data_IF_995864436295
#
_entry.id   IF_995864436295
#
_cell.length_a   1.000
_cell.length_b   1.000
_cell.length_c   1.000
_cell.angle_alpha   90.00
_cell.angle_beta   90.00
_cell.angle_gamma   90.00
#
_symmetry.space_group_name_H-M   'P 1'
#
loop_
_entity.id
_entity.type
_entity.pdbx_description
1 polymer ?
#
# COMPACT_ATOMS: atom_id res chain seq x y z
N UNK A 1 17.46 11.93 -16.52
CA UNK A 1 16.84 11.43 -15.90
C UNK A 1 18.37 10.95 -14.56
N UNK A 2 18.26 11.16 -13.42
CA UNK A 2 19.69 11.12 -12.90
C UNK A 2 20.21 9.41 -12.40
N UNK A 3 18.81 8.85 -12.27
CA UNK A 3 18.90 7.09 -11.99
C UNK A 3 17.81 6.92 -13.35
N UNK A 4 18.20 6.18 -14.36
CA UNK A 4 17.43 5.99 -15.55
C UNK A 4 16.74 4.76 -15.45
N UNK A 5 15.42 4.11 -15.70
CA UNK A 5 15.13 3.01 -15.43
C UNK A 5 15.97 1.60 -16.15
N UNK A 6 16.17 0.85 -15.24
CA UNK A 6 17.35 -0.49 -15.63
C UNK A 6 16.31 -1.75 -15.41
N UNK A 7 16.44 -2.48 -16.35
CA UNK A 7 16.18 -4.23 -15.85
C UNK A 7 16.78 -4.56 -14.63
N UNK A 8 18.31 -4.05 -13.84
CA UNK A 8 18.03 -4.60 -13.11
C UNK A 8 17.52 -4.16 -11.78
N UNK A 9 17.16 -2.44 -11.79
CA UNK A 9 16.52 -1.89 -10.98
C UNK A 9 15.03 -2.20 -10.68
N UNK A 10 14.18 -2.85 -11.84
CA UNK A 10 12.75 -3.11 -12.46
C UNK A 10 13.07 -4.80 -11.43
N UNK A 11 14.33 -5.73 -11.49
CA UNK A 11 14.20 -7.11 -11.07
C UNK A 11 14.44 -7.01 -9.40
N UNK A 12 15.23 -5.87 -9.07
CA UNK A 12 15.26 -5.89 -7.63
C UNK A 12 14.12 -5.29 -7.02
N UNK A 13 13.50 -4.72 -7.51
CA UNK A 13 11.71 -4.23 -6.92
C UNK A 13 11.21 -4.98 -6.77
N UNK A 14 10.82 -5.84 -8.01
CA UNK A 14 10.22 -7.13 -7.81
C UNK A 14 10.23 -8.17 -6.83
N UNK A 15 11.69 -8.33 -6.79
CA UNK A 15 12.31 -9.21 -5.71
C UNK A 15 11.89 -9.13 -4.46
N UNK A 16 11.57 -7.39 -3.90
CA UNK A 16 11.54 -6.76 -3.10
C UNK A 16 10.02 -7.17 -2.58
N UNK A 17 9.22 -6.77 -3.68
CA UNK A 17 7.98 -7.49 -3.36
C UNK A 17 7.49 -8.53 -3.25
N UNK A 18 8.54 -9.82 -3.51
CA UNK A 18 8.26 -10.87 -2.87
C UNK A 18 8.79 -11.65 -2.49
N UNK A 19 10.09 -11.20 -1.37
CA UNK A 19 10.38 -12.18 -0.49
C UNK A 19 10.22 -11.15 0.69
N UNK A 20 9.70 -9.75 0.82
CA UNK A 20 9.50 -8.78 1.74
C UNK A 20 7.92 -9.17 2.17
N UNK A 21 7.89 -9.43 4.06
CA UNK A 21 6.98 -9.41 4.69
C UNK A 21 7.25 -8.79 6.08
N UNK A 22 5.84 -7.94 6.36
CA UNK A 22 6.23 -6.18 7.36
C UNK A 22 5.14 -6.88 8.26
N UNK A 23 4.50 -8.06 8.23
CA UNK A 23 2.89 -7.99 9.20
C UNK A 23 3.85 -7.94 10.27
N UNK A 24 4.49 -8.14 11.21
CA UNK A 24 5.36 -8.52 12.29
C UNK A 24 5.67 -7.27 12.73
N UNK A 25 6.57 -6.35 12.07
CA UNK A 25 7.22 -5.23 12.49
C UNK A 25 5.75 -3.76 12.25
N UNK A 26 5.22 -4.06 11.83
CA UNK A 26 3.85 -3.07 11.54
C UNK A 26 2.95 -2.82 12.56
N UNK A 27 2.83 -4.59 12.56
CA UNK A 27 2.22 -4.80 14.31
C UNK A 27 2.70 -4.11 15.52
N UNK A 28 4.24 -3.75 15.39
CA UNK A 28 4.39 -3.45 16.79
C UNK A 28 4.52 -1.85 16.72
N UNK A 29 4.18 -0.98 15.62
CA UNK A 29 4.15 0.16 15.89
C UNK A 29 3.10 0.31 16.74
N UNK A 30 3.40 1.59 17.19
CA UNK A 30 2.38 2.39 18.52
C UNK A 30 2.08 4.00 18.03
N UNK A 31 2.44 4.39 16.67
CA UNK A 31 2.42 5.30 16.33
C UNK A 31 0.96 5.38 15.66
N UNK A 32 0.41 7.00 15.67
CA UNK A 32 -1.39 6.80 14.20
C UNK A 32 -1.19 7.03 13.00
N UNK A 33 -1.95 5.59 12.97
CA UNK A 33 -1.49 4.71 10.80
C UNK A 33 -2.67 4.72 10.61
N UNK A 34 -2.42 5.28 9.26
CA UNK A 34 -3.97 5.48 8.63
C UNK A 34 -3.56 5.17 7.17
N UNK A 35 -4.25 4.24 6.59
CA UNK A 35 -4.36 3.26 5.39
C UNK A 35 -5.16 4.17 4.38
N UNK A 36 -4.64 3.72 3.04
CA UNK A 36 -5.45 4.11 2.03
C UNK A 36 -5.90 3.02 0.86
N UNK A 37 -6.94 2.49 0.71
CA UNK A 37 -7.28 1.70 -0.49
C UNK A 37 -7.85 2.35 -1.72
N UNK A 38 -7.61 1.57 -2.62
CA UNK A 38 -8.49 1.66 -3.75
C UNK A 38 -9.23 0.35 -4.11
N UNK A 39 -10.56 0.90 -3.63
CA UNK A 39 -11.64 -0.61 -4.36
C UNK A 39 -11.66 -1.70 -5.21
N UNK A 40 -10.76 -0.90 -6.65
CA UNK A 40 -10.38 -1.13 -8.23
C UNK A 40 -9.16 -1.63 -8.50
N UNK A 41 -8.76 -1.65 -6.80
CA UNK A 41 -6.65 -1.98 -6.92
C UNK A 41 -6.84 -3.19 -7.66
N UNK A 42 -5.60 -3.58 -8.47
CA UNK A 42 -5.52 -4.56 -9.33
C UNK A 42 -4.51 -5.59 -8.90
N UNK A 43 -3.31 -4.63 -7.66
CA UNK A 43 -2.34 -5.07 -7.35
C UNK A 43 -2.27 -5.33 -5.63
N UNK A 44 -3.20 -4.67 -5.02
CA UNK A 44 -3.62 -4.72 -3.54
C UNK A 44 -4.74 -4.70 -3.60
N UNK A 45 -5.16 -5.64 -2.98
CA UNK A 45 -7.19 -6.40 -2.85
C UNK A 45 -7.23 -5.44 -1.93
N UNK A 46 -8.81 -4.92 -1.93
CA UNK A 46 -9.12 -3.80 -1.32
C UNK A 46 -10.02 -5.00 0.00
N UNK A 47 -9.98 -5.62 -0.03
CA UNK A 47 -10.51 -6.95 1.21
C UNK A 47 -9.52 -7.14 2.07
N UNK A 48 -8.38 -6.75 2.11
CA UNK A 48 -7.27 -6.47 3.15
C UNK A 48 -8.07 -5.55 4.56
N UNK A 49 -8.47 -4.67 4.12
CA UNK A 49 -9.12 -3.30 4.96
C UNK A 49 -9.63 -4.13 5.88
N UNK A 50 -10.55 -5.42 6.08
CA UNK A 50 -10.63 -6.15 7.11
C UNK A 50 -9.67 -6.80 7.96
N UNK A 51 -8.02 -6.80 7.55
CA UNK A 51 -7.37 -6.73 8.65
C UNK A 51 -6.65 -5.63 9.73
N UNK A 52 -6.89 -4.39 8.49
CA UNK A 52 -6.75 -3.27 9.77
C UNK A 52 -7.59 -3.22 10.27
N UNK A 53 -8.97 -3.36 9.99
CA UNK A 53 -10.12 -2.77 10.72
C UNK A 53 -9.98 -4.00 12.25
N UNK A 54 -9.59 -4.82 12.20
CA UNK A 54 -9.37 -5.80 13.38
C UNK A 54 -8.56 -5.11 14.18
N UNK A 55 -7.22 -4.35 13.69
CA UNK A 55 -6.10 -4.08 14.53
C UNK A 55 -6.74 -2.35 14.52
N UNK A 56 -8.08 -2.08 14.65
CA UNK A 56 -8.33 -0.64 14.73
C UNK A 56 -7.34 0.40 14.06
N UNK A 57 -7.08 0.07 13.21
CA UNK A 57 -6.58 0.71 12.32
C UNK A 57 -7.45 1.88 11.05
N UNK A 58 -7.29 2.76 11.23
CA UNK A 58 -8.64 3.72 10.09
C UNK A 58 -8.33 3.35 8.82
N UNK A 59 -9.01 3.16 8.25
CA UNK A 59 -9.15 2.57 7.00
C UNK A 59 -9.76 3.35 5.81
N UNK A 60 -9.31 4.40 4.95
CA UNK A 60 -10.39 4.63 3.93
C UNK A 60 -10.04 4.37 2.76
N UNK A 61 -11.51 3.95 1.88
CA UNK A 61 -11.30 3.24 0.47
C UNK A 61 -11.71 3.90 -0.42
N UNK A 62 -11.17 4.14 -1.12
CA UNK A 62 -11.30 5.44 -2.29
C UNK A 62 -11.92 4.47 -3.69
N UNK A 63 -12.34 5.66 -4.20
CA UNK A 63 -13.35 4.66 -6.00
C UNK A 63 -11.97 4.63 -7.31
N UNK A 64 -10.86 3.90 -6.44
CA UNK A 64 -10.17 3.81 -7.21
C UNK A 64 -9.30 2.89 -7.38
N UNK A 65 -8.15 2.76 -8.60
CA UNK A 65 -7.17 1.90 -8.59
C UNK A 65 -6.08 2.05 -7.71
N UNK A 66 -4.87 1.52 -8.22
CA UNK A 66 -3.81 1.70 -7.50
C UNK A 66 -3.28 2.95 -7.04
N UNK A 67 -3.45 4.07 -7.71
CA UNK A 67 -3.32 5.56 -7.59
C UNK A 67 -4.12 6.56 -7.13
N UNK A 68 -4.51 5.98 -5.67
CA UNK A 68 -5.37 6.45 -4.94
C UNK A 68 -5.11 8.63 -4.98
N UNK A 69 -3.96 8.92 -5.00
CA UNK A 69 -3.24 10.07 -4.88
C UNK A 69 -3.60 10.79 -5.87
N UNK A 70 -4.12 10.98 -7.27
CA UNK A 70 -4.39 11.33 -8.59
C UNK A 70 -6.61 11.34 -8.66
N UNK A 71 -6.90 10.37 -7.07
CA UNK A 71 -8.42 10.95 -6.95
C UNK A 71 -8.41 12.23 -6.45
N UNK A 72 -9.73 13.36 -6.60
CA UNK A 72 -10.28 14.67 -5.76
C UNK A 72 -10.16 14.96 -4.11
N UNK A 73 -10.94 13.12 -3.59
CA UNK A 73 -11.29 12.60 -2.18
C UNK A 73 -10.03 12.42 -1.31
N UNK A 74 -8.78 12.46 -2.47
CA UNK A 74 -7.25 11.72 -1.32
C UNK A 74 -7.03 13.30 -0.15
N UNK A 75 -7.00 12.83 0.70
CA UNK A 75 -6.15 13.26 1.99
C UNK A 75 -5.47 12.56 2.97
N UNK A 76 -4.29 13.01 3.12
CA UNK A 76 -3.36 12.37 4.15
C UNK A 76 -3.74 13.12 5.67
#
# INVERSE_FOLDING_TARGET
DKFPASKKALNQGLEILLTTNLLDKFNQLKIPTKVILGNHDTLVPYRISNWYDKAKIKTQVLNTGHLPFLHKDFTL
#
